data_IF_460830813598
#
_entry.id   IF_460830813598
#
_cell.length_a   1.000
_cell.length_b   1.000
_cell.length_c   1.000
_cell.angle_alpha   90.00
_cell.angle_beta   90.00
_cell.angle_gamma   90.00
#
_symmetry.space_group_name_H-M   'P 1'
#
loop_
_entity.id
_entity.type
_entity.pdbx_description
1 polymer ?
#
# COMPACT_ATOMS: atom_id res chain seq x y z
N UNK A 1 8.11 1.61 22.83
CA UNK A 1 7.15 1.26 21.82
C UNK A 1 6.09 0.97 23.12
N UNK A 2 6.55 0.25 24.24
CA UNK A 2 5.44 -0.37 24.95
C UNK A 2 5.25 0.71 26.52
N UNK A 3 5.87 1.54 26.05
CA UNK A 3 6.06 3.09 27.09
C UNK A 3 4.88 4.08 26.38
N UNK A 4 5.29 4.16 24.99
CA UNK A 4 4.40 5.25 24.53
C UNK A 4 2.72 4.94 24.55
N UNK A 5 2.62 3.34 24.16
CA UNK A 5 0.94 3.31 24.78
C UNK A 5 1.08 3.65 26.11
N UNK A 6 1.75 3.02 27.05
CA UNK A 6 0.76 3.46 28.88
C UNK A 6 1.14 4.67 29.09
N UNK A 7 2.48 5.68 28.45
CA UNK A 7 2.82 7.13 28.41
C UNK A 7 1.32 7.88 27.84
N UNK A 8 0.55 7.60 26.57
CA UNK A 8 -0.34 8.24 26.09
C UNK A 8 -1.98 7.68 26.78
N UNK A 9 -1.79 6.88 27.80
CA UNK A 9 -2.87 6.29 28.58
C UNK A 9 -2.97 6.86 29.66
N UNK A 10 -2.06 7.59 30.38
CA UNK A 10 -1.78 7.56 31.80
C UNK A 10 -1.86 9.35 31.39
N UNK A 11 -1.77 10.49 30.14
CA UNK A 11 -2.36 11.71 29.67
C UNK A 11 -3.42 11.78 29.78
N UNK A 12 -4.37 11.02 29.04
CA UNK A 12 -5.89 10.75 28.80
C UNK A 12 -6.49 10.69 29.87
N UNK A 13 -5.52 9.77 31.04
CA UNK A 13 -6.35 10.01 32.67
C UNK A 13 -6.17 10.86 33.43
N UNK A 14 -5.35 12.58 32.72
CA UNK A 14 -5.31 13.29 33.46
C UNK A 14 -6.44 14.43 33.19
N UNK A 15 -7.43 15.04 33.91
CA UNK A 15 -8.20 16.62 33.78
C UNK A 15 -6.45 17.46 33.67
N UNK A 16 -7.10 17.82 32.65
CA UNK A 16 -6.03 19.51 33.09
C UNK A 16 -6.02 20.09 34.30
N UNK A 17 -4.38 20.47 34.88
CA UNK A 17 -4.87 21.03 36.38
C UNK A 17 -5.41 22.62 36.15
N UNK A 18 -6.01 22.48 37.21
CA UNK A 18 -6.76 23.30 37.68
C UNK A 18 -6.56 23.91 38.96
N UNK A 19 -6.02 23.71 39.59
CA UNK A 19 -4.73 24.42 40.48
C UNK A 19 -3.32 24.23 41.02
N UNK A 20 -2.93 25.20 41.43
CA UNK A 20 -1.33 25.58 41.42
C UNK A 20 -0.27 24.80 41.44
N UNK A 21 -0.70 23.52 42.21
CA UNK A 21 0.23 22.40 42.98
C UNK A 21 0.21 21.40 41.90
N UNK A 22 -1.03 21.04 41.42
CA UNK A 22 -1.28 20.40 39.91
C UNK A 22 -0.32 20.80 38.72
N UNK A 23 -0.72 22.20 38.56
CA UNK A 23 0.29 22.78 37.22
C UNK A 23 1.05 22.99 37.78
N UNK A 24 2.05 23.27 38.77
CA UNK A 24 3.36 22.69 39.21
C UNK A 24 4.20 21.23 38.97
N UNK A 25 3.42 20.72 38.87
CA UNK A 25 3.33 19.47 39.23
C UNK A 25 3.60 18.94 37.50
N UNK A 26 2.89 19.83 36.87
CA UNK A 26 2.54 19.45 35.51
C UNK A 26 3.51 20.34 34.71
N UNK A 27 4.05 21.48 35.17
CA UNK A 27 5.52 21.64 34.22
C UNK A 27 6.71 21.02 34.47
N UNK A 28 7.05 20.54 36.01
CA UNK A 28 7.83 20.42 36.29
C UNK A 28 8.58 18.78 36.13
N UNK A 29 7.52 18.14 35.52
CA UNK A 29 7.77 16.85 35.13
C UNK A 29 8.45 16.29 34.00
N UNK A 30 8.99 17.69 33.12
CA UNK A 30 10.17 17.41 32.14
C UNK A 30 9.01 17.59 30.48
N UNK A 31 7.63 17.70 30.53
CA UNK A 31 6.89 17.51 29.59
C UNK A 31 7.00 19.05 28.79
N UNK A 32 7.40 20.07 29.06
CA UNK A 32 7.44 21.57 28.60
C UNK A 32 9.21 21.65 28.33
N UNK A 33 10.22 21.75 27.30
CA UNK A 33 11.41 22.07 27.37
C UNK A 33 11.87 23.36 27.56
N UNK A 34 12.97 23.19 28.47
CA UNK A 34 13.58 23.99 29.25
C UNK A 34 12.90 24.84 30.49
N UNK A 35 11.88 23.98 30.98
CA UNK A 35 11.27 24.42 31.70
C UNK A 35 11.95 23.02 33.28
N UNK A 36 12.74 23.53 34.24
CA UNK A 36 12.68 22.59 35.09
C UNK A 36 11.94 22.59 36.73
N UNK A 37 12.19 22.00 37.35
CA UNK A 37 11.18 22.45 38.91
C UNK A 37 11.54 24.04 39.48
N UNK A 38 12.99 24.67 39.01
CA UNK A 38 13.43 25.78 39.82
C UNK A 38 12.33 26.73 39.11
N UNK A 39 12.43 26.69 37.23
CA UNK A 39 11.59 27.41 36.66
C UNK A 39 9.95 27.51 37.17
N UNK A 40 9.52 26.43 36.62
CA UNK A 40 8.48 25.79 36.98
C UNK A 40 7.71 26.23 38.24
N UNK A 41 8.37 26.51 39.40
CA UNK A 41 8.17 26.87 40.79
C UNK A 41 8.11 28.72 40.39
N UNK A 42 8.58 29.41 40.07
CA UNK A 42 8.75 30.91 39.91
C UNK A 42 8.05 31.03 39.04
N UNK A 43 7.36 30.20 37.88
CA UNK A 43 6.20 30.65 36.97
C UNK A 43 4.75 30.50 37.58
N UNK A 44 4.47 29.46 38.53
CA UNK A 44 3.36 29.34 39.15
C UNK A 44 3.13 30.40 40.35
N UNK A 45 3.98 30.37 40.79
CA UNK A 45 4.45 31.89 42.09
C UNK A 45 4.00 33.15 41.50
N UNK A 46 4.60 33.17 39.81
CA UNK A 46 3.88 34.62 39.64
C UNK A 46 2.70 34.79 38.95
N UNK A 47 2.33 33.45 38.62
CA UNK A 47 0.93 33.79 37.46
C UNK A 47 -0.26 32.84 37.87
N UNK A 48 0.11 32.47 39.12
CA UNK A 48 -0.70 31.53 40.09
C UNK A 48 -2.00 30.53 38.99
N UNK A 49 -2.90 30.61 39.22
CA UNK A 49 -4.10 29.86 38.01
C UNK A 49 -4.39 30.40 36.68
N UNK A 50 -3.62 31.78 36.24
CA UNK A 50 -3.31 32.31 35.01
C UNK A 50 -2.15 31.55 34.21
N UNK A 51 -1.20 30.72 34.87
CA UNK A 51 0.39 29.94 34.25
C UNK A 51 -0.04 29.69 32.84
N UNK A 52 -1.06 28.78 32.78
CA UNK A 52 -1.69 28.10 31.66
C UNK A 52 -1.85 29.21 30.64
N UNK A 53 -2.63 29.65 31.00
CA UNK A 53 -3.15 31.06 29.72
C UNK A 53 -1.95 31.93 29.65
N UNK A 54 -0.95 32.42 30.43
CA UNK A 54 0.01 32.82 29.71
C UNK A 54 1.12 32.27 28.97
N UNK A 55 1.35 30.90 29.34
CA UNK A 55 2.01 30.10 28.98
C UNK A 55 1.71 30.11 27.20
N UNK A 56 0.18 30.11 26.98
CA UNK A 56 -0.34 29.56 25.66
C UNK A 56 -0.63 31.07 24.75
N UNK A 57 -1.03 32.18 25.54
CA UNK A 57 -1.82 33.38 25.06
C UNK A 57 -0.70 34.62 24.99
N UNK A 58 0.08 34.49 26.01
CA UNK A 58 1.03 35.62 26.57
C UNK A 58 2.61 35.38 26.88
N UNK A 59 3.21 34.42 25.90
CA UNK A 59 4.30 34.14 26.46
C UNK A 59 5.69 35.18 26.86
N UNK A 60 5.32 36.19 26.53
CA UNK A 60 6.29 37.71 26.81
C UNK A 60 5.94 37.78 28.11
N UNK A 61 5.35 37.78 28.65
CA UNK A 61 5.04 37.91 30.47
C UNK A 61 6.69 37.11 31.33
N UNK A 62 6.41 35.80 30.45
CA UNK A 62 7.44 34.99 31.61
C UNK A 62 8.99 35.83 30.80
N UNK A 63 9.14 37.05 30.38
CA UNK A 63 10.21 37.98 30.54
C UNK A 63 10.82 38.30 31.82
N UNK A 64 9.18 38.57 32.65
CA UNK A 64 9.72 39.18 33.95
C UNK A 64 9.94 38.22 35.15
N UNK A 65 10.31 37.05 34.57
CA UNK A 65 11.09 36.30 35.84
C UNK A 65 12.33 36.57 35.38
N UNK A 66 13.39 36.52 36.41
CA UNK A 66 14.38 36.94 36.49
C UNK A 66 15.42 35.42 35.46
N UNK A 67 16.17 35.29 34.50
CA UNK A 67 16.72 34.46 33.99
C UNK A 67 16.27 33.58 32.66
N UNK A 68 14.79 34.65 32.46
CA UNK A 68 13.81 33.86 31.23
C UNK A 68 14.57 35.31 30.40
N UNK A 69 14.40 34.23 29.25
CA UNK A 69 15.09 35.44 27.76
C UNK A 69 13.45 35.64 26.99
N UNK A 70 13.42 36.25 25.82
CA UNK A 70 12.81 36.58 25.12
C UNK A 70 12.20 34.94 24.40
N UNK A 71 13.73 34.23 23.94
CA UNK A 71 14.21 33.35 22.84
C UNK A 71 13.65 32.12 23.80
N UNK A 72 13.83 32.26 25.39
CA UNK A 72 13.40 30.62 26.26
C UNK A 72 12.14 31.29 26.63
N UNK A 73 11.58 32.22 26.75
CA UNK A 73 10.19 32.53 26.91
C UNK A 73 9.30 31.84 25.67
N UNK A 74 9.89 31.85 24.37
CA UNK A 74 9.06 31.32 23.39
C UNK A 74 8.77 29.85 22.77
N UNK A 75 10.32 29.43 23.47
CA UNK A 75 10.78 27.78 23.47
C UNK A 75 9.98 27.05 24.68
N UNK A 76 9.75 27.40 25.62
CA UNK A 76 8.75 27.22 26.51
C UNK A 76 7.42 27.27 26.06
N UNK A 77 6.77 28.05 25.55
CA UNK A 77 5.56 28.60 25.33
C UNK A 77 5.28 27.26 23.73
N UNK A 78 6.11 27.41 22.90
CA UNK A 78 6.08 26.60 21.92
C UNK A 78 6.02 25.30 22.34
N UNK A 79 6.89 24.82 23.02
CA UNK A 79 6.81 23.32 23.77
C UNK A 79 5.49 23.41 24.55
N UNK A 80 4.73 23.92 25.55
CA UNK A 80 3.45 23.66 26.35
C UNK A 80 2.56 23.85 24.74
N UNK A 81 2.81 24.54 24.02
CA UNK A 81 1.20 24.61 22.80
C UNK A 81 0.86 23.35 22.34
N UNK A 82 2.37 22.99 21.87
CA UNK A 82 2.63 21.77 21.19
C UNK A 82 2.20 20.37 22.32
N UNK A 83 2.73 20.55 23.54
CA UNK A 83 1.50 19.54 24.44
C UNK A 83 0.10 19.22 24.47
N UNK A 84 -0.03 20.91 24.45
CA UNK A 84 -2.23 21.13 24.58
C UNK A 84 -2.62 20.61 23.46
N UNK A 85 -1.93 21.02 22.41
CA UNK A 85 -2.68 20.70 20.78
C UNK A 85 -2.55 19.42 20.78
N UNK A 86 -2.09 18.53 20.97
CA UNK A 86 -1.66 17.26 20.73
C UNK A 86 -3.01 16.48 21.89
N UNK A 87 -2.93 16.94 23.08
CA UNK A 87 -4.31 16.55 24.28
C UNK A 87 -5.47 16.93 23.86
N UNK A 88 -5.56 17.84 23.50
CA UNK A 88 -7.00 18.38 22.97
C UNK A 88 -7.68 17.40 22.15
N UNK A 89 -6.41 16.90 20.88
CA UNK A 89 -6.82 16.59 19.56
C UNK A 89 -7.30 14.98 20.64
N UNK A 90 -6.27 14.52 20.90
CA UNK A 90 -6.42 13.03 21.90
C UNK A 90 -8.04 13.17 22.51
N UNK A 91 -8.16 13.94 23.02
CA UNK A 91 -10.00 14.67 23.66
C UNK A 91 -10.55 14.07 23.13
N UNK A 92 -10.70 15.09 21.74
CA UNK A 92 -11.44 15.26 20.60
C UNK A 92 -12.04 13.77 20.17
N UNK A 93 -11.13 12.96 19.81
CA UNK A 93 -11.09 11.56 19.34
C UNK A 93 -11.66 10.63 20.49
N UNK A 94 -11.29 10.72 21.59
CA UNK A 94 -11.80 10.12 22.48
C UNK A 94 -13.07 10.44 22.95
N UNK A 95 -13.65 11.29 22.49
CA UNK A 95 -15.28 11.77 22.57
C UNK A 95 -16.20 10.96 21.63
N UNK A 96 -15.12 10.28 20.40
CA UNK A 96 -16.03 10.06 19.44
C UNK A 96 -15.22 8.41 19.17
N UNK A 97 -14.64 7.82 20.32
CA UNK A 97 -14.70 6.34 21.05
C UNK A 97 -13.35 6.11 19.77
N UNK A 98 -12.93 7.16 19.00
CA UNK A 98 -11.66 6.98 17.92
C UNK A 98 -9.98 6.67 18.81
N UNK A 99 -9.07 6.17 18.64
CA UNK A 99 -7.85 5.44 19.47
C UNK A 99 -7.06 7.25 19.10
N UNK A 100 -6.30 6.88 20.31
CA UNK A 100 -5.67 8.09 20.51
C UNK A 100 -4.66 8.34 19.91
N UNK A 101 -3.97 7.02 19.20
CA UNK A 101 -2.68 6.82 18.82
C UNK A 101 -3.09 8.05 16.70
N UNK A 102 -4.17 8.26 16.93
CA UNK A 102 -4.31 8.56 15.58
C UNK A 102 -4.27 10.19 15.64
N UNK A 103 -3.93 10.79 16.92
CA UNK A 103 -3.69 12.54 17.15
C UNK A 103 -1.98 12.47 16.65
N UNK A 104 -1.64 11.76 16.77
CA UNK A 104 -0.06 11.24 16.18
C UNK A 104 0.14 11.39 14.59
N UNK A 105 -1.00 11.02 14.16
CA UNK A 105 -0.47 10.78 12.70
C UNK A 105 -1.27 12.39 12.37
N UNK A 106 -2.61 12.51 12.83
CA UNK A 106 -2.73 14.44 12.60
C UNK A 106 -2.13 15.09 12.66
N UNK A 107 -1.13 14.97 13.87
CA UNK A 107 -0.27 16.06 14.21
C UNK A 107 0.97 15.79 12.84
N UNK A 108 1.60 14.35 12.54
CA UNK A 108 2.30 14.60 11.78
C UNK A 108 2.25 15.53 10.50
N UNK A 109 0.87 15.31 9.94
CA UNK A 109 0.22 15.89 8.57
C UNK A 109 -0.33 16.98 8.83
N UNK A 110 -0.61 17.45 10.16
CA UNK A 110 -1.69 18.80 9.98
C UNK A 110 -0.49 19.93 11.00
N UNK A 111 0.43 19.53 11.65
CA UNK A 111 0.93 20.03 12.90
C UNK A 111 0.21 21.05 14.22
N UNK A 112 0.24 21.69 14.07
CA UNK A 112 -0.62 22.42 15.47
C UNK A 112 -1.93 22.78 15.16
N UNK A 113 -2.49 22.80 14.32
CA UNK A 113 -3.60 23.09 13.24
C UNK A 113 -4.49 21.78 13.11
N UNK A 114 -4.16 20.44 13.63
CA UNK A 114 -4.69 19.35 13.36
C UNK A 114 -5.94 19.36 13.93
N UNK A 115 -6.37 20.09 15.10
CA UNK A 115 -7.31 19.79 15.75
C UNK A 115 -9.03 20.98 15.01
N UNK A 116 -8.17 21.90 14.44
CA UNK A 116 -9.10 22.70 13.78
C UNK A 116 -9.06 21.86 12.27
N UNK A 117 -8.28 21.19 11.83
CA UNK A 117 -8.27 21.03 10.33
C UNK A 117 -9.93 19.94 10.26
N UNK A 118 -9.51 18.41 11.46
CA UNK A 118 -10.58 17.87 11.51
C UNK A 118 -11.56 18.41 12.25
N UNK A 119 -11.96 19.54 13.35
CA UNK A 119 -13.16 20.43 13.16
C UNK A 119 -13.94 20.81 11.93
N UNK A 120 -12.60 21.31 10.89
CA UNK A 120 -13.62 22.11 9.89
C UNK A 120 -13.81 21.04 8.68
N UNK A 121 -13.08 19.55 9.12
CA UNK A 121 -13.06 18.62 8.05
C UNK A 121 -13.60 17.17 8.37
N UNK A 122 -13.98 16.59 9.27
CA UNK A 122 -14.06 15.22 9.67
C UNK A 122 -13.75 14.26 9.13
N UNK A 123 -13.87 14.09 8.10
CA UNK A 123 -13.57 13.38 6.63
C UNK A 123 -12.08 13.03 6.46
N UNK A 124 -11.15 14.22 6.95
CA UNK A 124 -9.83 14.15 7.22
C UNK A 124 -9.01 12.99 7.72
N UNK A 125 -10.29 11.79 8.96
CA UNK A 125 -10.35 10.59 9.38
C UNK A 125 -10.32 9.42 8.89
N UNK A 126 -11.14 9.47 7.63
CA UNK A 126 -10.99 8.34 6.71
C UNK A 126 -10.25 8.77 6.03
N UNK A 127 -9.05 9.71 5.29
CA UNK A 127 -8.21 9.52 4.63
C UNK A 127 -7.01 8.38 4.71
N UNK A 128 -6.23 8.29 4.01
CA UNK A 128 -5.21 6.71 3.91
C UNK A 128 -4.33 7.44 5.61
N UNK A 129 -4.19 8.10 5.72
CA UNK A 129 -3.53 8.49 7.40
C UNK A 129 -3.94 7.82 8.67
N UNK A 130 -5.28 8.45 8.38
CA UNK A 130 -6.26 7.57 9.73
C UNK A 130 -6.88 6.32 9.34
N UNK A 131 -7.62 5.88 8.36
CA UNK A 131 -8.13 4.84 8.34
C UNK A 131 -9.43 4.62 8.53
N UNK A 132 -10.05 5.61 9.28
CA UNK A 132 -11.14 5.54 9.69
C UNK A 132 -12.81 5.40 8.86
N UNK A 133 -12.87 4.40 9.02
CA UNK A 133 -14.32 4.05 8.38
C UNK A 133 -15.36 4.82 7.86
N UNK A 134 -15.68 5.13 6.78
CA UNK A 134 -16.60 6.08 6.16
C UNK A 134 -17.69 6.77 7.06
N UNK A 135 -18.70 5.35 7.45
CA UNK A 135 -19.92 5.77 7.94
C UNK A 135 -19.41 5.86 9.22
N UNK A 136 -18.44 5.54 10.00
CA UNK A 136 -17.86 6.16 11.06
C UNK A 136 -17.63 8.22 11.89
N UNK A 137 -17.12 7.92 10.55
CA UNK A 137 -16.89 9.54 10.10
C UNK A 137 -17.81 10.13 9.33
N UNK A 138 -18.69 9.89 8.91
CA UNK A 138 -19.93 10.63 8.37
C UNK A 138 -21.24 10.94 9.74
N UNK A 139 -20.92 9.70 10.52
CA UNK A 139 -21.51 9.85 11.54
C UNK A 139 -20.76 11.15 12.30
N UNK A 140 -19.81 11.22 12.46
CA UNK A 140 -18.96 12.03 13.54
C UNK A 140 -19.09 13.82 12.27
N UNK A 141 -19.41 13.82 11.40
CA UNK A 141 -19.24 14.69 10.83
C UNK A 141 -21.07 15.48 10.36
N UNK A 142 -21.96 14.64 10.49
CA UNK A 142 -23.35 14.71 11.08
C UNK A 142 -23.40 15.20 11.99
N UNK A 143 -22.73 14.70 13.30
CA UNK A 143 -23.23 14.86 14.57
C UNK A 143 -22.63 16.42 15.25
N UNK A 144 -21.64 17.16 14.06
CA UNK A 144 -21.14 18.16 14.46
C UNK A 144 -21.49 18.86 13.84
N UNK A 145 -22.74 19.29 12.72
CA UNK A 145 -23.92 19.57 12.01
C UNK A 145 -23.43 19.99 10.66
N UNK A 146 -22.58 19.13 10.08
CA UNK A 146 -22.10 19.41 8.07
C UNK A 146 -23.81 19.17 8.15
N UNK A 147 -23.68 19.97 6.50
CA UNK A 147 -25.16 19.71 5.97
C UNK A 147 -24.89 18.70 5.37
N UNK A 148 -25.86 18.07 4.70
CA UNK A 148 -26.06 16.49 4.39
C UNK A 148 -25.31 16.56 2.81
N UNK A 149 -25.50 17.52 2.39
CA UNK A 149 -24.73 17.99 0.92
C UNK A 149 -23.86 19.09 1.01
N UNK A 150 -22.86 18.83 2.06
CA UNK A 150 -21.53 19.48 2.16
C UNK A 150 -20.54 19.22 0.88
N UNK A 151 -19.85 19.82 0.26
CA UNK A 151 -18.68 19.17 -0.44
C UNK A 151 -18.03 18.08 0.12
N UNK A 152 -17.40 18.64 1.42
CA UNK A 152 -16.44 18.10 2.27
C UNK A 152 -17.22 16.07 2.21
N UNK A 153 -18.28 16.24 2.79
CA UNK A 153 -18.83 14.67 2.72
C UNK A 153 -19.52 14.11 1.36
N UNK A 154 -19.30 15.10 0.61
CA UNK A 154 -19.87 14.19 -1.54
C UNK A 154 -18.51 13.92 -1.98
N UNK A 155 -17.23 14.97 -1.93
CA UNK A 155 -16.04 14.60 -2.01
C UNK A 155 -15.36 12.84 -1.15
N UNK A 156 -15.98 12.91 -0.14
CA UNK A 156 -15.47 12.03 1.11
C UNK A 156 -16.05 10.87 0.22
N UNK A 157 -17.44 10.86 0.14
CA UNK A 157 -17.62 9.62 0.11
C UNK A 157 -17.95 9.06 -1.51
N UNK A 158 -17.26 10.34 -2.74
CA UNK A 158 -16.38 9.61 -3.89
C UNK A 158 -15.57 8.98 -3.48
N UNK A 159 -14.65 9.30 -2.39
CA UNK A 159 -13.35 8.65 -2.14
C UNK A 159 -13.62 7.59 -1.70
N UNK A 160 -14.68 7.54 -1.05
CA UNK A 160 -15.14 6.00 -0.43
C UNK A 160 -15.70 4.87 -1.47
N UNK A 161 -16.37 5.33 -2.35
CA UNK A 161 -16.47 4.18 -3.45
C UNK A 161 -15.69 3.77 -4.14
N UNK A 162 -14.67 4.75 -4.32
CA UNK A 162 -13.37 4.26 -5.31
C UNK A 162 -12.66 3.21 -4.24
N UNK A 163 -12.37 3.46 -3.07
CA UNK A 163 -11.38 2.79 -2.25
C UNK A 163 -12.13 1.40 -2.08
N UNK A 164 -13.10 1.84 -1.80
CA UNK A 164 -14.45 -0.02 -1.22
C UNK A 164 -14.38 -0.81 -2.69
N UNK A 165 -13.89 0.04 -3.80
CA UNK A 165 -14.22 -0.81 -5.11
C UNK A 165 -12.80 -1.53 -5.21
N UNK A 166 -11.67 -1.31 -4.80
CA UNK A 166 -10.61 -1.96 -4.41
C UNK A 166 -10.44 -3.03 -3.70
N UNK A 167 -11.22 -3.27 -2.99
CA UNK A 167 -11.53 -4.49 -2.14
C UNK A 167 -12.14 -5.48 -3.54
N UNK A 168 -12.77 -4.80 -3.85
CA UNK A 168 -13.51 -6.11 -5.12
C UNK A 168 -12.83 -6.04 -6.29
N UNK A 169 -11.85 -5.49 -6.96
CA UNK A 169 -9.68 -6.24 -7.59
C UNK A 169 -10.04 -5.18 -8.17
N UNK A 170 -11.16 -3.95 -8.31
CA UNK A 170 -11.16 -2.69 -9.70
C UNK A 170 -10.24 -2.12 -9.13
N UNK A 171 -9.60 -1.37 -10.48
CA UNK A 171 -8.40 -0.71 -10.40
C UNK A 171 -8.68 1.33 -10.63
N UNK A 172 -10.22 1.41 -11.18
CA UNK A 172 -11.00 1.98 -11.36
C UNK A 172 -12.09 1.76 -11.42
N UNK A 173 -13.16 3.03 -11.35
CA UNK A 173 -14.86 2.70 -11.83
C UNK A 173 -15.03 3.75 -13.17
N UNK A 174 -16.22 3.23 -13.79
CA UNK A 174 -16.49 4.05 -14.71
C UNK A 174 -17.29 5.20 -14.10
N UNK A 175 -17.56 6.50 -14.81
CA UNK A 175 -18.06 7.82 -13.78
C UNK A 175 -18.94 7.62 -13.70
N UNK A 176 -19.81 6.99 -14.89
CA UNK A 176 -21.34 6.63 -14.20
C UNK A 176 -21.45 6.51 -13.40
N UNK A 177 -21.05 4.96 -13.11
CA UNK A 177 -20.70 3.99 -12.07
C UNK A 177 -20.74 4.50 -10.96
N UNK A 178 -19.78 5.33 -10.70
CA UNK A 178 -19.10 6.06 -9.47
C UNK A 178 -20.47 7.29 -9.10
N UNK A 179 -20.62 7.91 -10.21
CA UNK A 179 -21.73 9.49 -9.45
C UNK A 179 -23.04 8.41 -9.11
N UNK A 180 -23.55 7.03 -9.82
CA UNK A 180 -24.83 6.37 -9.40
C UNK A 180 -24.47 5.75 -7.63
N UNK A 181 -23.01 4.98 -7.87
CA UNK A 181 -22.80 4.37 -6.53
C UNK A 181 -22.80 5.38 -5.26
N UNK A 182 -22.30 6.35 -5.79
CA UNK A 182 -22.29 7.70 -4.60
C UNK A 182 -23.42 8.44 -4.33
N UNK A 183 -23.83 8.38 -5.49
CA UNK A 183 -25.75 8.84 -5.53
C UNK A 183 -26.58 8.63 -4.66
N UNK A 184 -26.42 7.09 -4.62
CA UNK A 184 -27.19 5.67 -3.51
C UNK A 184 -26.66 5.90 -2.52
N UNK A 185 -25.69 5.49 -2.22
CA UNK A 185 -24.78 5.76 -0.56
C UNK A 185 -25.58 7.14 0.20
N UNK A 186 -25.33 8.21 -0.58
CA UNK A 186 -25.93 9.32 0.37
C UNK A 186 -27.14 10.10 0.38
N UNK A 187 -27.54 9.28 -0.75
CA UNK A 187 -29.25 9.78 -0.70
C UNK A 187 -29.44 10.99 -1.35
N UNK A 188 -28.16 11.50 -2.41
CA UNK A 188 -28.02 12.87 -2.75
C UNK A 188 -28.68 13.24 -4.14
N UNK A 189 -28.61 14.08 -4.61
CA UNK A 189 -28.36 14.27 -6.29
C UNK A 189 -27.49 14.47 -6.74
N UNK A 190 -27.76 13.83 -8.53
CA UNK A 190 -26.14 13.24 -9.24
C UNK A 190 -25.61 14.55 -9.14
N UNK A 191 -26.16 15.84 -9.70
CA UNK A 191 -25.68 16.52 -9.98
C UNK A 191 -24.82 17.39 -9.26
N UNK A 192 -24.95 16.99 -7.97
CA UNK A 192 -23.33 17.50 -6.35
C UNK A 192 -22.35 16.53 -6.69
N UNK A 193 -23.13 15.29 -6.65
CA UNK A 193 -21.75 14.49 -6.66
C UNK A 193 -20.96 14.48 -7.79
N UNK A 194 -21.64 14.95 -9.17
CA UNK A 194 -20.67 15.07 -10.37
C UNK A 194 -20.09 16.27 -10.41
N UNK A 195 -20.57 17.50 -9.13
CA UNK A 195 -19.38 18.71 -8.95
C UNK A 195 -18.44 18.24 -8.43
N UNK A 196 -18.74 17.07 -6.87
CA UNK A 196 -17.96 17.16 -6.12
C UNK A 196 -16.75 16.43 -6.73
N UNK A 197 -17.20 15.30 -8.12
CA UNK A 197 -16.19 14.59 -8.65
C UNK A 197 -15.34 15.63 -9.38
N UNK A 198 -15.35 16.68 -10.26
CA UNK A 198 -15.28 16.97 -11.14
C UNK A 198 -14.46 17.93 -10.06
N UNK A 199 -14.32 18.26 -9.05
CA UNK A 199 -13.66 19.16 -7.36
C UNK A 199 -12.35 18.00 -7.87
N UNK A 200 -12.52 16.99 -7.15
CA UNK A 200 -11.98 16.29 -6.67
C UNK A 200 -10.86 15.38 -8.11
N UNK A 201 -10.92 15.83 -9.61
CA UNK A 201 -10.47 15.57 -10.17
C UNK A 201 -9.68 17.31 -11.00
N UNK A 202 -10.21 18.04 -10.76
CA UNK A 202 -9.08 19.23 -10.80
C UNK A 202 -8.11 19.41 -9.69
N UNK A 203 -8.36 18.82 -8.77
CA UNK A 203 -7.39 19.15 -7.47
C UNK A 203 -6.76 18.12 -7.72
N UNK A 204 -7.00 16.94 -8.81
CA UNK A 204 -5.93 16.01 -8.76
C UNK A 204 -6.18 14.90 -7.58
N UNK A 205 -7.33 14.43 -6.49
CA UNK A 205 -7.12 13.43 -5.87
C UNK A 205 -7.76 12.29 -6.41
N UNK A 206 -8.65 12.66 -7.75
CA UNK A 206 -9.12 11.69 -8.65
C UNK A 206 -8.51 12.02 -10.45
N UNK A 207 -7.85 10.75 -10.63
CA UNK A 207 -7.75 10.87 -11.94
C UNK A 207 -8.63 10.46 -13.35
N UNK A 208 -9.21 11.30 -13.74
CA UNK A 208 -10.12 10.72 -14.99
C UNK A 208 -9.11 10.33 -16.48
N UNK A 209 -9.57 9.47 -16.80
CA UNK A 209 -9.04 9.06 -17.82
C UNK A 209 -9.78 8.11 -18.85
N UNK A 210 -9.75 8.09 -20.43
CA UNK A 210 -10.46 8.02 -21.19
C UNK A 210 -9.74 6.22 -21.62
N UNK A 211 -10.38 5.42 -21.01
CA UNK A 211 -9.86 3.25 -21.49
C UNK A 211 -11.15 2.82 -22.18
N UNK A 212 -10.34 2.40 -23.27
CA UNK A 212 -11.57 1.53 -24.00
C UNK A 212 -12.95 2.34 -24.62
N UNK A 213 -13.32 3.54 -24.44
CA UNK A 213 -14.20 4.26 -24.67
C UNK A 213 -14.81 4.68 -23.49
N UNK A 214 -14.43 4.27 -22.50
CA UNK A 214 -15.24 4.14 -20.89
C UNK A 214 -14.31 5.30 -20.33
N UNK A 215 -14.89 6.83 -19.95
CA UNK A 215 -14.46 7.31 -18.81
C UNK A 215 -13.87 6.52 -17.14
N UNK A 216 -12.43 6.49 -17.03
CA UNK A 216 -12.22 5.55 -15.89
C UNK A 216 -11.75 6.52 -14.84
N UNK A 217 -12.20 6.49 -13.70
CA UNK A 217 -12.15 7.42 -12.66
C UNK A 217 -11.24 6.26 -11.54
N UNK A 218 -9.89 7.03 -11.39
CA UNK A 218 -8.88 6.26 -10.40
C UNK A 218 -8.88 7.50 -9.19
N UNK A 219 -8.69 6.48 -8.07
CA UNK A 219 -7.33 7.00 -7.00
C UNK A 219 -6.12 7.17 -7.67
N UNK A 220 -5.98 8.91 -7.49
CA UNK A 220 -4.18 8.80 -7.80
C UNK A 220 -3.21 7.90 -7.63
N UNK A 221 -3.25 7.48 -6.42
CA UNK A 221 -2.11 6.50 -6.00
C UNK A 221 -2.37 5.25 -7.00
N UNK A 222 -3.51 4.80 -7.44
CA UNK A 222 -3.51 3.39 -8.31
C UNK A 222 -3.18 3.83 -9.72
N UNK A 223 -3.55 4.90 -9.86
CA UNK A 223 -3.29 5.39 -11.96
C UNK A 223 -1.67 5.56 -11.55
N UNK A 224 -1.31 5.90 -10.22
CA UNK A 224 -0.15 6.35 -10.26
C UNK A 224 0.96 4.87 -10.61
N UNK A 225 0.35 4.28 -9.75
CA UNK A 225 0.96 2.76 -9.62
C UNK A 225 1.06 1.62 -10.85
N UNK A 226 0.10 2.17 -11.64
CA UNK A 226 -0.35 1.32 -13.18
C UNK A 226 0.77 1.88 -13.96
N UNK A 227 0.75 3.44 -13.94
CA UNK A 227 1.26 4.02 -15.07
C UNK A 227 3.21 4.15 -14.16
N UNK A 228 3.80 3.52 -13.12
CA UNK A 228 4.26 3.72 -12.84
C UNK A 228 5.28 2.03 -13.50
N UNK A 229 4.11 0.73 -12.82
CA UNK A 229 4.40 -0.54 -13.38
C UNK A 229 4.53 -0.44 -15.42
N UNK A 230 3.65 0.46 -16.15
CA UNK A 230 4.13 0.17 -17.57
C UNK A 230 5.66 0.91 -17.92
N UNK A 231 5.51 1.95 -17.13
CA UNK A 231 6.87 2.82 -17.86
C UNK A 231 8.29 1.58 -17.59
N UNK A 232 8.49 0.79 -15.99
CA UNK A 232 9.70 0.07 -15.71
C UNK A 232 9.25 -1.23 -16.34
N UNK A 233 8.06 -1.83 -16.53
CA UNK A 233 8.11 -3.25 -17.66
C UNK A 233 8.20 -2.48 -19.18
N UNK A 234 8.09 -1.59 -19.99
CA UNK A 234 8.59 -1.14 -21.01
C UNK A 234 10.36 -1.24 -20.79
N UNK A 235 11.06 -0.98 -19.63
CA UNK A 235 12.32 -0.91 -19.70
C UNK A 235 13.08 -1.61 -19.39
N UNK A 236 12.27 -2.58 -18.49
CA UNK A 236 12.65 -4.02 -18.66
C UNK A 236 12.82 -4.68 -20.07
N UNK A 237 11.53 -4.49 -20.67
CA UNK A 237 11.65 -5.30 -21.97
C UNK A 237 12.29 -4.84 -23.32
N UNK A 238 12.90 -3.51 -22.97
CA UNK A 238 14.04 -2.37 -23.83
C UNK A 238 15.03 -3.47 -23.69
N UNK A 239 15.59 -3.66 -22.57
CA UNK A 239 16.88 -4.22 -22.07
C UNK A 239 17.70 -5.45 -23.30
N UNK A 240 18.34 -4.52 -23.87
CA UNK A 240 19.05 -5.62 -24.98
C UNK A 240 19.74 -6.43 -23.75
N UNK A 241 19.23 -7.76 -24.56
CA UNK A 241 19.38 -9.28 -24.09
C UNK A 241 20.14 -10.34 -25.13
N UNK A 242 20.70 -9.75 -26.13
CA UNK A 242 20.68 -10.53 -27.43
C UNK A 242 21.65 -11.41 -27.10
N UNK A 243 21.83 -12.46 -26.01
CA UNK A 243 22.49 -13.89 -26.17
C UNK A 243 21.95 -14.79 -26.90
N UNK A 244 20.82 -14.92 -27.69
CA UNK A 244 20.35 -15.48 -28.16
C UNK A 244 20.94 -17.34 -28.70
N UNK A 245 22.03 -16.82 -29.90
CA UNK A 245 22.90 -18.04 -30.14
C UNK A 245 23.15 -18.94 -29.44
N UNK A 246 23.79 -18.21 -27.85
CA UNK A 246 24.32 -19.07 -26.50
C UNK A 246 22.79 -19.85 -25.90
N UNK A 247 21.53 -19.37 -25.63
CA UNK A 247 20.95 -20.16 -25.29
C UNK A 247 20.16 -21.01 -26.04
N UNK A 248 19.99 -21.41 -26.76
CA UNK A 248 19.50 -22.90 -27.54
C UNK A 248 20.76 -23.85 -27.26
N UNK A 249 21.96 -23.42 -27.39
CA UNK A 249 23.06 -23.99 -26.95
C UNK A 249 23.38 -24.88 -25.41
N UNK A 250 22.84 -23.83 -24.70
CA UNK A 250 23.08 -24.19 -22.84
C UNK A 250 21.79 -24.75 -22.66
N UNK A 251 20.45 -24.70 -23.50
CA UNK A 251 20.00 -25.32 -23.26
C UNK A 251 20.02 -27.07 -23.62
N UNK A 252 20.37 -27.52 -24.77
CA UNK A 252 20.77 -28.57 -25.09
C UNK A 252 22.15 -29.58 -23.98
N UNK A 253 22.79 -28.23 -23.92
CA UNK A 253 23.96 -28.80 -22.44
C UNK A 253 23.01 -29.03 -21.45
N UNK A 254 22.15 -28.14 -21.31
CA UNK A 254 21.23 -28.82 -19.47
C UNK A 254 20.76 -30.08 -19.86
N UNK A 255 20.07 -29.96 -20.96
CA UNK A 255 19.19 -31.51 -21.12
C UNK A 255 20.38 -32.94 -21.20
N UNK A 256 21.24 -32.32 -21.72
CA UNK A 256 22.09 -33.59 -21.56
C UNK A 256 23.08 -34.10 -20.11
N UNK A 257 23.17 -32.81 -19.34
CA UNK A 257 24.09 -32.69 -18.17
C UNK A 257 22.27 -33.18 -16.86
N UNK A 258 21.70 -33.20 -17.33
CA UNK A 258 20.47 -33.80 -16.32
C UNK A 258 19.38 -34.61 -16.82
N UNK A 259 19.93 -35.40 -17.78
CA UNK A 259 19.61 -36.34 -18.66
C UNK A 259 18.21 -36.43 -19.27
N UNK A 260 17.29 -35.11 -19.18
CA UNK A 260 15.68 -35.14 -19.22
C UNK A 260 15.91 -34.51 -20.87
N UNK A 261 14.59 -34.20 -21.38
CA UNK A 261 14.32 -32.88 -22.35
C UNK A 261 12.83 -32.31 -22.27
N UNK A 262 13.17 -31.47 -22.44
CA UNK A 262 12.04 -30.32 -22.01
C UNK A 262 11.19 -30.45 -23.26
N UNK A 263 9.74 -30.63 -22.95
CA UNK A 263 8.81 -30.46 -23.67
C UNK A 263 8.98 -29.01 -25.00
N UNK A 264 8.40 -29.20 -25.91
CA UNK A 264 8.51 -27.86 -26.98
C UNK A 264 8.39 -26.62 -26.24
N UNK A 265 7.42 -26.59 -25.49
CA UNK A 265 7.14 -25.14 -24.86
C UNK A 265 7.43 -24.74 -23.77
N UNK A 266 7.99 -25.87 -22.79
CA UNK A 266 9.15 -25.79 -21.94
C UNK A 266 10.27 -25.09 -22.11
N UNK A 267 10.78 -25.92 -23.34
CA UNK A 267 12.16 -25.73 -23.80
C UNK A 267 11.97 -24.01 -24.41
N UNK A 268 10.90 -23.68 -24.98
CA UNK A 268 10.89 -22.34 -25.82
C UNK A 268 10.85 -21.36 -24.31
N UNK A 269 9.93 -21.96 -23.57
CA UNK A 269 9.75 -20.51 -22.07
C UNK A 269 11.27 -20.60 -21.32
N UNK A 270 12.62 -22.29 -21.38
CA UNK A 270 13.99 -22.01 -21.27
C UNK A 270 14.53 -20.68 -21.92
N UNK A 271 14.67 -20.97 -23.31
CA UNK A 271 15.42 -19.92 -23.98
C UNK A 271 15.08 -18.55 -24.03
N UNK A 272 13.67 -18.43 -23.95
CA UNK A 272 12.99 -16.84 -23.74
C UNK A 272 13.53 -16.42 -22.51
N UNK A 273 13.54 -17.33 -21.28
CA UNK A 273 13.92 -16.16 -20.30
C UNK A 273 15.50 -15.57 -20.03
N UNK A 274 16.11 -16.61 -21.51
CA UNK A 274 17.64 -15.96 -21.65
C UNK A 274 17.50 -14.99 -22.93
N UNK A 275 16.42 -14.99 -23.31
CA UNK A 275 16.24 -13.83 -24.05
C UNK A 275 16.11 -12.68 -23.71
N UNK A 276 14.89 -12.01 -23.12
CA UNK A 276 14.24 -11.26 -23.03
C UNK A 276 14.05 -10.77 -21.56
N UNK A 277 14.16 -9.43 -21.20
CA UNK A 277 13.96 -9.21 -20.10
C UNK A 277 12.75 -9.29 -19.27
N UNK A 278 11.85 -9.65 -19.81
CA UNK A 278 10.59 -10.15 -19.62
C UNK A 278 9.64 -11.09 -19.55
N UNK A 279 9.48 -12.42 -18.96
CA UNK A 279 9.00 -13.65 -19.34
C UNK A 279 7.74 -13.66 -18.48
N UNK A 280 6.52 -14.00 -19.41
CA UNK A 280 5.34 -14.94 -18.51
C UNK A 280 5.03 -16.11 -18.86
N UNK A 281 5.08 -16.88 -17.97
CA UNK A 281 4.87 -18.59 -17.73
C UNK A 281 3.74 -18.84 -17.10
N UNK A 282 2.73 -18.94 -18.15
CA UNK A 282 1.31 -20.03 -17.66
C UNK A 282 0.90 -21.39 -18.25
N UNK A 283 0.40 -21.54 -17.13
CA UNK A 283 -0.33 -22.84 -17.45
C UNK A 283 -1.38 -23.37 -15.74
N UNK A 284 -1.80 -24.54 -16.32
CA UNK A 284 -2.64 -25.22 -15.17
C UNK A 284 -2.20 -26.27 -14.56
N UNK A 285 -2.06 -26.69 -13.53
CA UNK A 285 -2.07 -27.32 -12.86
C UNK A 285 -1.72 -28.73 -13.12
N UNK A 286 -0.18 -29.32 -13.18
CA UNK A 286 0.73 -30.76 -13.61
C UNK A 286 0.40 -30.29 -15.44
N UNK A 287 0.88 -29.00 -15.88
CA UNK A 287 1.36 -28.71 -16.68
C UNK A 287 2.87 -28.56 -16.87
N UNK A 288 2.84 -28.74 -15.97
CA UNK A 288 5.16 -28.92 -15.72
C UNK A 288 5.71 -27.30 -15.60
N UNK A 289 5.27 -26.35 -15.57
CA UNK A 289 5.77 -24.73 -14.63
C UNK A 289 6.61 -25.43 -13.70
N UNK A 290 6.81 -25.80 -12.77
CA UNK A 290 7.70 -26.35 -12.01
C UNK A 290 8.62 -26.88 -12.68
N UNK A 291 9.16 -28.07 -13.22
CA UNK A 291 9.72 -28.30 -14.14
C UNK A 291 10.67 -27.38 -15.24
N UNK A 292 9.76 -25.94 -15.36
CA UNK A 292 10.34 -25.38 -16.59
C UNK A 292 11.10 -24.05 -15.77
N UNK A 293 10.75 -23.94 -14.27
CA UNK A 293 11.38 -23.01 -13.58
C UNK A 293 12.71 -23.58 -13.20
N UNK A 294 12.69 -24.93 -12.81
CA UNK A 294 14.00 -25.64 -12.72
C UNK A 294 15.07 -24.92 -13.59
N UNK A 295 14.73 -25.32 -15.04
CA UNK A 295 15.33 -25.32 -16.28
C UNK A 295 15.81 -23.57 -16.61
N UNK A 296 14.78 -22.77 -15.86
CA UNK A 296 15.09 -21.21 -15.94
C UNK A 296 16.47 -21.10 -15.04
N UNK A 297 15.94 -21.56 -13.62
CA UNK A 297 17.16 -21.79 -12.72
C UNK A 297 18.26 -22.13 -12.88
N UNK A 298 18.46 -23.76 -13.65
CA UNK A 298 19.57 -23.88 -13.99
C UNK A 298 20.36 -23.20 -15.03
N UNK A 299 19.67 -22.81 -16.03
CA UNK A 299 20.31 -21.88 -17.10
C UNK A 299 20.80 -20.31 -16.57
N UNK A 300 20.14 -20.08 -15.44
CA UNK A 300 20.61 -18.58 -15.14
C UNK A 300 21.84 -18.85 -14.56
N UNK A 301 21.85 -20.41 -13.58
CA UNK A 301 22.94 -20.31 -12.60
C UNK A 301 24.11 -20.37 -13.55
N UNK A 302 24.13 -21.03 -14.91
CA UNK A 302 25.11 -21.09 -15.58
C UNK A 302 25.90 -20.09 -16.35
N UNK A 303 25.07 -19.16 -16.49
CA UNK A 303 25.04 -17.84 -17.14
C UNK A 303 25.71 -17.05 -16.02
N UNK A 304 25.75 -17.56 -14.75
CA UNK A 304 26.76 -17.15 -13.86
C UNK A 304 26.09 -15.25 -12.87
N UNK A 305 24.49 -15.74 -13.32
CA UNK A 305 23.69 -14.59 -13.06
C UNK A 305 23.19 -14.94 -11.20
N UNK A 306 22.82 -13.57 -10.33
CA UNK A 306 22.37 -13.51 -9.39
C UNK A 306 20.40 -13.79 -9.31
N UNK A 307 20.21 -14.70 -8.65
CA UNK A 307 18.74 -15.48 -8.69
C UNK A 307 18.10 -14.97 -7.39
N UNK A 308 17.49 -14.13 -7.52
CA UNK A 308 16.22 -13.94 -6.48
C UNK A 308 14.93 -15.21 -6.71
N UNK A 309 14.25 -15.68 -6.02
CA UNK A 309 13.50 -16.70 -5.87
C UNK A 309 11.83 -15.99 -4.88
N UNK A 310 10.71 -15.67 -5.21
CA UNK A 310 9.64 -15.19 -4.28
C UNK A 310 8.12 -15.74 -5.07
N UNK A 311 7.74 -15.26 -3.92
CA UNK A 311 5.89 -15.98 -3.93
C UNK A 311 5.51 -14.61 -3.52
N UNK A 312 4.08 -14.81 -3.07
CA UNK A 312 3.28 -14.00 -2.63
C UNK A 312 2.91 -14.51 -1.29
N UNK A 313 2.98 -16.03 -1.18
CA UNK A 313 2.43 -16.36 0.61
C UNK A 313 3.80 -17.09 0.62
N UNK A 314 4.24 -17.45 1.95
CA UNK A 314 4.67 -18.77 2.64
C UNK A 314 5.03 -20.25 2.28
N UNK A 315 4.02 -20.19 2.12
CA UNK A 315 3.86 -21.88 1.74
C UNK A 315 4.10 -22.09 0.37
N UNK A 316 3.76 -20.74 -0.60
CA UNK A 316 4.32 -21.29 -2.21
C UNK A 316 5.86 -21.12 -1.76
N UNK A 317 6.37 -19.75 -1.28
CA UNK A 317 8.14 -19.91 -1.25
C UNK A 317 8.52 -21.41 -0.94
N UNK A 318 8.05 -21.66 0.23
CA UNK A 318 8.46 -23.06 0.58
C UNK A 318 8.88 -24.07 -0.25
N UNK A 319 7.43 -24.32 -1.18
CA UNK A 319 7.19 -24.98 -1.72
C UNK A 319 8.29 -25.15 -2.94
N UNK A 320 8.62 -23.32 -3.58
CA UNK A 320 9.53 -23.07 -4.69
C UNK A 320 11.22 -23.32 -4.06
N UNK A 321 11.60 -23.29 -2.86
CA UNK A 321 12.74 -23.40 -2.38
C UNK A 321 12.54 -25.08 -2.08
N UNK A 322 12.10 -25.98 -1.71
CA UNK A 322 11.73 -27.48 -2.14
C UNK A 322 12.41 -27.93 -3.82
N UNK A 323 11.75 -27.48 -4.49
CA UNK A 323 11.70 -27.58 -5.81
C UNK A 323 12.76 -27.23 -6.73
N UNK A 324 13.46 -26.65 -6.16
CA UNK A 324 14.51 -25.27 -7.04
C UNK A 324 15.84 -25.64 -6.88
N UNK A 325 16.06 -26.27 -4.95
CA UNK A 325 17.06 -26.15 -4.18
C UNK A 325 17.38 -24.89 -3.73
N UNK A 326 17.22 -23.79 -3.87
CA UNK A 326 17.44 -22.51 -3.63
C UNK A 326 16.31 -21.76 -2.63
N UNK A 327 16.64 -21.03 -1.95
CA UNK A 327 16.17 -20.14 -1.22
C UNK A 327 15.37 -19.43 -1.58
N UNK A 328 14.30 -19.70 -1.41
CA UNK A 328 12.79 -18.62 -2.09
C UNK A 328 12.28 -17.82 -0.72
N UNK A 329 11.59 -16.37 -0.62
CA UNK A 329 10.71 -15.95 0.49
C UNK A 329 9.52 -15.56 -0.02
N UNK A 330 8.66 -14.90 0.27
CA UNK A 330 7.69 -14.16 0.05
C UNK A 330 7.92 -12.79 -0.52
N UNK A 331 7.65 -12.34 -1.51
CA UNK A 331 7.41 -10.98 -2.28
C UNK A 331 7.54 -9.54 -1.09
N UNK A 332 6.77 -9.88 -0.15
CA UNK A 332 6.82 -8.72 0.69
C UNK A 332 8.05 -9.18 1.73
N UNK A 333 9.00 -9.81 2.30
CA UNK A 333 10.26 -10.01 2.72
C UNK A 333 10.68 -9.54 1.86
N UNK A 334 10.99 -9.89 0.31
CA UNK A 334 11.88 -9.65 -0.37
C UNK A 334 12.10 -8.44 -0.91
N UNK A 335 10.85 -7.29 -0.49
CA UNK A 335 11.07 -5.96 -0.66
C UNK A 335 11.10 -5.42 0.36
N UNK A 336 11.47 -5.84 1.80
CA UNK A 336 11.90 -5.48 3.20
C UNK A 336 10.30 -4.68 3.77
N UNK A 337 8.98 -5.15 3.57
CA UNK A 337 7.98 -4.93 4.02
C UNK A 337 8.22 -4.67 5.24
N UNK A 338 8.03 -3.62 6.05
CA UNK A 338 7.11 -3.11 7.57
C UNK A 338 5.85 -2.27 7.36
N UNK A 339 5.56 -2.90 8.24
CA UNK A 339 3.52 -3.11 8.88
C UNK A 339 3.99 -1.33 9.66
N UNK A 340 3.07 -0.46 9.44
CA UNK A 340 2.87 0.58 10.14
C UNK A 340 1.34 0.77 11.65
N UNK A 341 1.75 -0.11 12.68
CA UNK A 341 0.40 -0.58 13.31
C UNK A 341 -0.79 0.57 13.50
N UNK A 342 -0.03 1.78 13.50
CA UNK A 342 -0.63 2.98 13.63
C UNK A 342 -1.27 4.01 12.34
N UNK A 343 -1.08 3.68 11.26
CA UNK A 343 -1.93 3.81 10.05
C UNK A 343 -2.26 2.61 9.21
N UNK A 344 -2.29 1.62 9.44
CA UNK A 344 -2.12 0.51 8.85
C UNK A 344 -1.52 0.60 7.40
N UNK A 345 -0.65 1.20 7.13
CA UNK A 345 -0.08 1.71 6.04
C UNK A 345 1.29 0.32 5.81
N UNK A 346 1.33 0.04 4.63
CA UNK A 346 2.76 -0.72 4.38
C UNK A 346 3.41 -0.05 3.46
N UNK A 347 4.97 0.11 4.33
CA UNK A 347 6.03 0.38 3.13
C UNK A 347 7.27 -0.68 2.83
N UNK A 348 7.51 -0.39 1.91
CA UNK A 348 8.94 -1.02 1.33
C UNK A 348 10.27 -0.40 1.37
N UNK A 349 11.17 -1.29 2.13
CA UNK A 349 12.72 -0.79 2.22
C UNK A 349 13.29 -0.80 0.63
N UNK A 350 13.50 -1.80 -0.06
CA UNK A 350 13.50 -1.69 -1.25
C UNK A 350 12.53 -1.20 -2.62
N UNK A 351 13.38 -0.22 -3.25
CA UNK A 351 12.62 0.83 -3.85
C UNK A 351 13.68 1.41 -5.03
N UNK A 352 13.54 2.19 -5.98
CA UNK A 352 14.59 2.69 -6.33
C UNK A 352 16.29 2.99 -6.15
N UNK A 353 15.64 3.76 -5.09
CA UNK A 353 17.00 4.55 -4.54
C UNK A 353 17.79 2.99 -3.12
N UNK A 354 17.15 2.09 -3.32
CA UNK A 354 17.88 0.98 -2.68
C UNK A 354 17.55 -0.25 -3.48
N UNK A 355 17.42 -0.73 -4.57
CA UNK A 355 16.95 -1.45 -5.39
C UNK A 355 17.57 -3.25 -4.72
N UNK A 356 16.91 -4.14 -5.46
CA UNK A 356 17.30 -5.12 -5.09
C UNK A 356 18.68 -5.78 -5.63
N UNK A 357 19.53 -6.51 -5.43
CA UNK A 357 21.06 -6.85 -5.82
C UNK A 357 20.53 -8.28 -6.20
N UNK A 358 19.75 -8.43 -7.41
CA UNK A 358 19.59 -9.27 -8.13
C UNK A 358 19.78 -9.10 -9.93
N UNK A 359 20.53 -10.13 -10.64
CA UNK A 359 20.42 -9.90 -11.69
C UNK A 359 19.02 -10.45 -12.72
N UNK A 360 18.51 -11.75 -11.69
CA UNK A 360 17.03 -12.43 -12.84
C UNK A 360 16.62 -12.60 -10.82
N UNK A 361 15.18 -11.97 -11.13
CA UNK A 361 13.95 -12.33 -10.30
C UNK A 361 12.94 -13.47 -10.61
N UNK A 362 12.52 -14.46 -10.04
CA UNK A 362 11.28 -15.36 -10.53
C UNK A 362 10.21 -15.07 -9.29
N UNK A 363 9.20 -15.04 -9.86
CA UNK A 363 8.22 -14.80 -9.08
C UNK A 363 7.01 -16.14 -9.04
N UNK A 364 6.68 -16.39 -8.57
CA UNK A 364 5.24 -17.48 -8.77
C UNK A 364 4.27 -17.37 -7.79
N UNK A 365 3.20 -18.04 -8.12
CA UNK A 365 1.79 -17.82 -8.16
C UNK A 365 1.18 -16.16 -8.46
N UNK A 366 1.96 -15.89 -9.41
CA UNK A 366 1.78 -14.18 -9.72
C UNK A 366 0.30 -14.00 -9.87
N UNK A 367 -1.08 -14.56 -10.06
CA UNK A 367 -2.17 -14.47 -10.19
C UNK A 367 -2.92 -13.82 -8.80
N UNK A 368 -1.84 -14.33 -7.76
CA UNK A 368 -2.30 -13.35 -6.19
C UNK A 368 -1.48 -12.05 -6.38
N UNK A 369 -0.79 -11.78 -7.33
CA UNK A 369 0.18 -9.98 -6.54
C UNK A 369 -1.28 -9.07 -7.72
N UNK A 370 -1.29 -8.23 -6.71
CA UNK A 370 -2.39 -6.61 -7.06
C UNK A 370 -1.39 -5.78 -7.52
N UNK A 371 -1.65 -4.74 -8.09
CA UNK A 371 -0.93 -3.47 -8.41
C UNK A 371 0.05 -3.21 -7.50
N UNK A 372 -0.35 -2.72 -6.74
CA UNK A 372 0.36 -2.01 -5.46
C UNK A 372 1.34 -3.20 -5.28
N UNK A 373 1.59 -4.19 -4.86
CA UNK A 373 2.48 -4.94 -4.90
C UNK A 373 3.42 -4.90 -5.95
N UNK A 374 2.60 -5.13 -7.40
CA UNK A 374 3.27 -5.36 -8.92
C UNK A 374 4.28 -4.17 -8.65
N UNK A 375 3.61 -2.96 -8.57
CA UNK A 375 3.98 -1.85 -8.69
C UNK A 375 5.59 -1.51 -8.02
N UNK A 376 5.15 -2.04 -6.50
CA UNK A 376 6.39 -2.13 -5.60
C UNK A 376 7.36 -3.12 -6.28
N UNK A 377 7.42 -3.96 -6.36
CA UNK A 377 8.29 -4.87 -7.08
C UNK A 377 8.78 -4.34 -8.48
N UNK A 378 8.90 -3.88 -8.99
CA UNK A 378 8.86 -3.32 -10.43
C UNK A 378 10.36 -2.34 -10.19
N UNK A 379 9.32 -1.49 -8.59
CA UNK A 379 10.34 -0.24 -8.64
C UNK A 379 11.33 -0.71 -7.70
N UNK A 380 11.66 -2.16 -7.18
CA UNK A 380 12.47 -2.11 -6.72
C UNK A 380 13.99 -2.98 -7.39
N UNK A 381 13.25 -3.54 -8.74
CA UNK A 381 14.36 -4.05 -9.96
C UNK A 381 15.21 -2.69 -10.85
N UNK A 382 16.40 -3.18 -10.68
CA UNK A 382 17.62 -2.64 -11.50
C UNK A 382 17.25 -2.74 -13.01
N UNK A 383 17.28 -1.33 -13.59
CA UNK A 383 17.48 -1.30 -15.35
C UNK A 383 18.87 -2.52 -15.61
N UNK A 384 18.00 -3.82 -16.30
CA UNK A 384 18.40 -5.28 -17.13
C UNK A 384 18.53 -5.83 -16.18
N UNK A 385 17.85 -6.14 -14.78
CA UNK A 385 17.30 -6.88 -14.46
C UNK A 385 16.16 -8.02 -15.10
N UNK A 386 16.27 -9.28 -15.02
CA UNK A 386 15.32 -10.04 -15.81
C UNK A 386 14.06 -10.77 -15.00
N UNK A 387 13.00 -10.39 -15.32
CA UNK A 387 11.71 -10.90 -14.72
C UNK A 387 10.91 -11.99 -15.17
N UNK A 388 10.89 -12.97 -13.99
CA UNK A 388 10.42 -14.10 -14.42
C UNK A 388 9.18 -13.97 -13.94
N UNK A 389 7.48 -13.95 -14.23
CA UNK A 389 6.25 -14.42 -13.95
C UNK A 389 5.65 -15.40 -14.43
N UNK A 390 5.41 -16.22 -12.89
CA UNK A 390 5.07 -17.62 -13.64
C UNK A 390 3.38 -17.38 -12.63
N UNK A 391 2.59 -18.39 -13.61
CA UNK A 391 1.30 -18.43 -12.16
C UNK A 391 0.56 -19.00 -13.46
N UNK A 392 -0.94 -19.35 -12.86
CA UNK A 392 -2.06 -19.62 -13.81
C UNK A 392 -2.57 -18.77 -13.90
N UNK A 393 -3.62 -18.34 -15.29
CA UNK A 393 -4.54 -17.28 -15.66
C UNK A 393 -5.62 -17.70 -15.14
N UNK A 394 -5.92 -19.39 -14.92
CA UNK A 394 -7.56 -19.32 -15.15
C UNK A 394 -7.64 -19.74 -13.03
N UNK A 395 -6.82 -19.27 -12.45
CA UNK A 395 -6.98 -19.37 -10.77
C UNK A 395 -7.54 -17.42 -10.68
N UNK A 396 -8.06 -17.96 -9.61
CA UNK A 396 -8.55 -16.84 -9.24
C UNK A 396 -8.00 -15.51 -8.91
N UNK A 397 -7.94 -14.41 -9.04
CA UNK A 397 -7.65 -13.36 -8.75
C UNK A 397 -7.01 -12.83 -7.67
N UNK A 398 -6.12 -11.52 -7.55
CA UNK A 398 -5.62 -11.42 -6.19
C UNK A 398 -7.14 -10.64 -5.83
N UNK A 399 -7.15 -10.49 -4.07
CA UNK A 399 -7.59 -9.91 -3.28
C UNK A 399 -7.66 -8.59 -3.17
N UNK A 400 -6.73 -7.54 -3.78
CA UNK A 400 -6.19 -6.55 -3.95
C UNK A 400 -6.85 -6.00 -5.41
N UNK A 401 -6.17 -4.68 -5.65
CA UNK A 401 -7.25 -4.34 -7.19
C UNK A 401 -6.01 -4.50 -8.67
N UNK A 402 -6.49 -4.54 -9.35
CA UNK A 402 -5.90 -5.08 -10.56
C UNK A 402 -5.48 -6.95 -10.64
N UNK A 403 -5.69 -6.93 -11.87
CA UNK A 403 -5.37 -8.54 -12.45
C UNK A 403 -4.34 -8.67 -13.13
N UNK A 404 -3.50 -8.18 -12.85
CA UNK A 404 -1.61 -7.28 -12.90
C UNK A 404 -1.73 -8.75 -14.05
N UNK A 405 -1.16 -10.38 -13.60
CA UNK A 405 -1.19 -11.47 -14.13
C UNK A 405 -1.60 -11.80 -15.52
N UNK A 406 -3.14 -11.82 -15.43
CA UNK A 406 -4.42 -11.78 -16.27
C UNK A 406 -3.95 -10.41 -17.70
N UNK A 407 -3.80 -9.24 -17.40
CA UNK A 407 -3.69 -8.27 -18.29
C UNK A 407 -2.50 -8.35 -19.43
N UNK A 408 -1.12 -8.84 -18.05
CA UNK A 408 -0.17 -8.65 -19.06
C UNK A 408 -0.23 -9.56 -20.18
N UNK A 409 -1.01 -10.94 -19.87
CA UNK A 409 -1.17 -12.13 -20.57
C UNK A 409 -2.05 -11.34 -21.96
N UNK A 410 -3.14 -10.62 -22.08
CA UNK A 410 -4.16 -10.17 -22.69
C UNK A 410 -3.59 -9.18 -23.49
N UNK A 411 -2.86 -8.55 -23.07
CA UNK A 411 -2.00 -7.27 -23.32
C UNK A 411 -1.30 -7.42 -25.02
N UNK A 412 -0.40 -8.55 -24.89
CA UNK A 412 -0.01 -9.59 -25.91
C UNK A 412 1.60 -8.49 -26.06
N UNK A 413 1.65 -7.54 -24.87
CA UNK A 413 3.11 -6.82 -25.09
C UNK A 413 4.31 -7.31 -24.24
N UNK A 414 3.82 -8.38 -23.35
CA UNK A 414 5.08 -9.52 -22.73
C UNK A 414 5.55 -10.70 -23.30
N UNK A 415 6.57 -11.13 -23.56
CA UNK A 415 6.83 -12.40 -24.04
C UNK A 415 5.89 -13.62 -23.49
N UNK A 416 4.85 -14.38 -23.91
CA UNK A 416 4.45 -15.18 -22.95
C UNK A 416 4.54 -16.50 -23.63
N UNK A 417 4.78 -17.61 -22.98
CA UNK A 417 4.60 -19.18 -22.71
C UNK A 417 3.20 -19.88 -22.40
N UNK A 418 2.29 -20.24 -22.88
CA UNK A 418 1.57 -21.29 -21.94
C UNK A 418 1.16 -22.10 -22.53
N UNK A 419 1.67 -23.27 -21.14
CA UNK A 419 1.93 -24.48 -21.44
C UNK A 419 0.46 -25.42 -20.89
N UNK A 420 0.33 -25.93 -21.88
CA UNK A 420 -0.77 -26.55 -22.31
C UNK A 420 -1.12 -28.33 -21.91
N UNK A 421 0.46 -28.95 -22.30
CA UNK A 421 0.61 -30.30 -21.96
C UNK A 421 0.73 -30.79 -20.86
N UNK A 422 -0.87 -31.69 -20.46
CA UNK A 422 -0.66 -32.39 -19.30
C UNK A 422 0.38 -33.67 -18.95
N UNK A 423 1.35 -33.83 -18.24
CA UNK A 423 2.08 -34.68 -18.06
C UNK A 423 1.29 -35.96 -17.48
N UNK A 424 1.25 -37.09 -17.56
CA UNK A 424 1.04 -38.53 -17.45
C UNK A 424 0.51 -38.68 -15.97
N UNK A 425 1.07 -37.81 -15.07
CA UNK A 425 1.19 -38.14 -13.62
C UNK A 425 -0.08 -37.31 -12.72
N UNK A 426 0.09 -36.25 -13.70
CA UNK A 426 -1.38 -35.06 -13.43
C UNK A 426 -2.26 -35.46 -13.99
N UNK A 427 -2.69 -36.14 -15.55
CA UNK A 427 -3.71 -36.37 -15.83
C UNK A 427 -4.35 -37.42 -14.75
N UNK A 428 -3.70 -38.47 -14.06
CA UNK A 428 -4.47 -39.36 -13.29
C UNK A 428 -5.19 -38.78 -12.04
N UNK A 429 -4.61 -37.27 -11.28
CA UNK A 429 -5.41 -36.67 -10.21
C UNK A 429 -6.92 -36.31 -10.48
N UNK A 430 -7.72 -36.44 -9.81
CA UNK A 430 -8.96 -36.37 -9.43
C UNK A 430 -9.26 -34.59 -9.53
N UNK A 431 -7.99 -33.76 -9.04
CA UNK A 431 -8.19 -32.35 -9.34
C UNK A 431 -8.38 -31.95 -10.39
N UNK A 432 -7.14 -32.86 -11.64
CA UNK A 432 -7.15 -31.87 -12.97
C UNK A 432 -8.41 -32.55 -13.49
N UNK A 433 -9.20 -33.36 -13.54
CA UNK A 433 -10.16 -33.86 -13.66
C UNK A 433 -11.31 -33.04 -13.28
N UNK A 434 -11.67 -32.73 -11.76
CA UNK A 434 -12.31 -31.67 -12.26
C UNK A 434 -12.53 -30.17 -12.04
N UNK A 435 -10.84 -29.65 -12.82
CA UNK A 435 -10.79 -28.39 -13.33
C UNK A 435 -11.57 -28.64 -14.89
N UNK A 436 -11.38 -29.55 -15.17
CA UNK A 436 -12.15 -29.64 -16.71
C UNK A 436 -12.88 -29.42 -16.69
N UNK A 437 -13.94 -30.55 -15.86
CA UNK A 437 -15.31 -30.77 -16.11
C UNK A 437 -15.77 -29.09 -15.56
N UNK A 438 -14.91 -28.25 -14.49
CA UNK A 438 -15.57 -26.64 -14.03
C UNK A 438 -15.14 -25.77 -15.47
N UNK A 439 -14.35 -26.26 -16.13
CA UNK A 439 -14.15 -24.83 -17.13
C UNK A 439 -15.07 -25.29 -18.26
N UNK A 440 -15.19 -26.53 -18.58
CA UNK A 440 -16.20 -26.99 -19.38
C UNK A 440 -17.47 -26.44 -19.39
N UNK A 441 -17.86 -26.61 -18.01
CA UNK A 441 -19.18 -25.65 -17.34
C UNK A 441 -19.75 -24.53 -17.48
N UNK A 442 -18.61 -23.92 -17.24
CA UNK A 442 -18.66 -22.42 -17.39
C UNK A 442 -18.34 -22.09 -18.77
N UNK A 443 -17.53 -22.85 -19.48
CA UNK A 443 -17.86 -22.26 -21.08
C UNK A 443 -19.33 -22.86 -21.59
N UNK A 444 -19.86 -24.07 -21.61
CA UNK A 444 -21.26 -24.06 -21.75
C UNK A 444 -22.23 -22.83 -21.36
N UNK A 445 -22.11 -22.46 -20.04
CA UNK A 445 -22.65 -21.02 -19.58
C UNK A 445 -22.55 -19.56 -20.35
N UNK A 446 -21.57 -19.64 -20.81
CA UNK A 446 -21.27 -18.38 -22.09
C UNK A 446 -21.91 -18.75 -22.87
N UNK A 447 -22.31 -19.49 -23.17
CA UNK A 447 -23.06 -19.48 -24.97
C UNK A 447 -24.63 -19.69 -24.41
N UNK A 448 -25.44 -19.01 -23.23
CA UNK A 448 -26.21 -18.90 -22.84
C UNK A 448 -26.85 -17.52 -22.28
N UNK A 449 -25.86 -17.05 -22.28
CA UNK A 449 -26.31 -14.88 -22.51
C UNK A 449 -25.88 -14.13 -23.51
#
# INVERSE_FOLDING_TARGET
RLTDRAFLRLELERSLPEDEEEIFSYLSSGICKGVGPATARRIVERFGAETLDVLEREPERLTTLKGVTARKAQEIAESFRQHMGLRRLMAFLAQYQLPPVLAMELRRQYGDAALEKVRENPYLLSGEACGVEFSVTDGIAMGMGLAADSDQRLQAAVTFELSHNENNGHVFLPRNKLISATTQLLDSGAELVEQALDSLIERGAVVQEQVAHVEACYLRRLWEAECSACIRLAGLLAADTDRSAQAGRAVDELEAQQGITYAPLQRQAVELAARTGVLVLTGGPGTGKTTTVRGIVALFRRMGLEIVLAAPTGRAAKRMSELTGMEAQTVHRMLGMSWNDVTHQVTFQKTEKEPLEADAVIVDEMSMVDLALFSALLRALRPGTRLVLVGDADQLPSVGAGNVFSDLIRSGAVPTVRLTEIFRQAAQSAIVRRSEEHTSELQSLRHLV
#
